data_IF_711983416933
#
_entry.id   IF_711983416933
#
_cell.length_a   1.000
_cell.length_b   1.000
_cell.length_c   1.000
_cell.angle_alpha   90.00
_cell.angle_beta   90.00
_cell.angle_gamma   90.00
#
_symmetry.space_group_name_H-M   'P 1'
#
loop_
_entity.id
_entity.type
_entity.pdbx_description
1 polymer ?
#
# COMPACT_ATOMS: atom_id res chain seq x y z
N UNK A 1 36.55 -60.46 -36.44
CA UNK A 1 37.10 -58.93 -36.45
C UNK A 1 36.61 -57.92 -37.39
N UNK A 2 35.49 -57.35 -37.17
CA UNK A 2 35.51 -56.54 -36.51
C UNK A 2 36.02 -55.26 -36.75
N UNK A 3 35.05 -53.74 -37.07
CA UNK A 3 35.29 -52.44 -38.05
C UNK A 3 35.57 -51.95 -36.95
N UNK A 4 36.54 -50.66 -37.31
CA UNK A 4 36.80 -49.68 -36.32
C UNK A 4 36.90 -48.41 -37.37
N UNK A 5 35.76 -47.69 -37.50
CA UNK A 5 35.76 -46.36 -37.84
C UNK A 5 36.57 -44.80 -36.69
N UNK A 6 36.98 -44.38 -37.27
CA UNK A 6 37.92 -42.93 -36.59
C UNK A 6 37.04 -41.82 -37.35
N UNK A 7 36.32 -40.97 -36.71
CA UNK A 7 35.61 -39.37 -36.89
C UNK A 7 36.14 -38.96 -36.22
N UNK A 8 36.57 -37.47 -36.37
CA UNK A 8 37.48 -36.85 -35.50
C UNK A 8 36.34 -35.82 -34.80
N UNK A 9 36.68 -35.92 -33.28
CA UNK A 9 36.36 -34.53 -32.55
C UNK A 9 35.03 -33.33 -32.77
N UNK A 10 33.83 -34.14 -32.44
CA UNK A 10 32.66 -32.70 -31.73
C UNK A 10 33.08 -32.35 -30.65
N UNK A 11 33.62 -31.18 -30.32
CA UNK A 11 33.66 -30.41 -29.52
C UNK A 11 32.16 -30.05 -29.34
N UNK A 12 31.67 -30.52 -27.58
CA UNK A 12 30.26 -30.07 -27.70
C UNK A 12 30.60 -29.55 -26.94
N UNK A 13 29.41 -27.89 -27.63
CA UNK A 13 30.02 -26.66 -26.41
C UNK A 13 28.75 -27.13 -25.49
N UNK A 14 29.37 -26.93 -24.44
CA UNK A 14 27.98 -27.20 -22.95
C UNK A 14 27.40 -25.95 -22.95
N UNK A 15 26.58 -25.33 -23.67
CA UNK A 15 25.50 -24.34 -23.42
C UNK A 15 24.79 -24.51 -21.98
N UNK A 16 25.86 -24.09 -21.02
CA UNK A 16 25.34 -23.39 -19.78
C UNK A 16 24.49 -22.51 -19.37
N UNK A 17 23.15 -22.95 -19.87
CA UNK A 17 22.18 -22.05 -19.59
C UNK A 17 22.27 -21.63 -18.25
N UNK A 18 23.01 -20.61 -17.70
CA UNK A 18 22.64 -20.21 -16.48
C UNK A 18 21.19 -19.14 -16.09
N UNK A 19 20.31 -20.37 -15.51
CA UNK A 19 18.78 -19.50 -15.46
C UNK A 19 19.50 -18.82 -13.99
N UNK A 20 19.93 -17.64 -14.36
CA UNK A 20 19.11 -16.59 -13.59
C UNK A 20 18.45 -16.16 -13.09
N UNK A 21 18.07 -17.14 -11.51
CA UNK A 21 16.80 -17.21 -11.22
C UNK A 21 16.78 -15.50 -10.46
N UNK A 22 16.15 -14.58 -11.63
CA UNK A 22 16.12 -13.12 -10.70
C UNK A 22 15.41 -13.58 -9.29
N UNK A 23 15.91 -13.75 -8.14
CA UNK A 23 15.05 -13.65 -7.20
C UNK A 23 13.87 -13.07 -7.19
N UNK A 24 12.78 -13.25 -7.62
CA UNK A 24 11.94 -12.91 -7.23
C UNK A 24 11.35 -12.34 -5.96
N UNK A 25 10.94 -11.11 -5.78
CA UNK A 25 10.66 -10.23 -4.39
C UNK A 25 9.49 -11.63 -3.73
N UNK A 26 10.32 -11.90 -2.34
CA UNK A 26 9.42 -13.24 -1.96
C UNK A 26 8.50 -12.28 -1.05
N UNK A 27 7.59 -13.07 -2.07
CA UNK A 27 5.90 -12.69 -1.30
C UNK A 27 5.99 -12.84 0.15
N UNK A 28 5.30 -12.00 0.72
CA UNK A 28 5.64 -12.05 2.31
C UNK A 28 3.73 -12.49 2.55
N UNK A 29 3.83 -13.61 3.18
CA UNK A 29 2.24 -14.41 3.73
C UNK A 29 1.23 -13.21 4.47
N UNK A 30 0.03 -13.21 3.99
CA UNK A 30 -0.96 -12.47 4.62
C UNK A 30 -1.39 -12.20 6.30
N UNK A 31 -1.14 -13.79 6.45
CA UNK A 31 -1.22 -13.63 8.55
C UNK A 31 0.23 -13.91 8.60
N UNK A 32 0.91 -13.00 8.20
CA UNK A 32 2.45 -12.56 9.32
C UNK A 32 2.10 -11.44 9.50
N UNK A 33 1.38 -10.52 8.86
CA UNK A 33 1.01 -9.16 9.64
C UNK A 33 -0.44 -8.83 9.91
N UNK A 34 -1.43 -9.84 9.10
CA UNK A 34 -2.90 -9.46 8.77
C UNK A 34 -3.72 -10.52 9.00
N UNK A 35 -5.01 -10.30 9.75
CA UNK A 35 -5.52 -10.83 10.22
C UNK A 35 -7.22 -11.00 9.44
N UNK A 36 -7.99 -11.95 9.27
CA UNK A 36 -9.22 -11.68 8.93
C UNK A 36 -10.20 -11.49 10.53
N UNK A 37 -10.84 -10.63 10.45
CA UNK A 37 -11.48 -9.99 11.33
C UNK A 37 -13.19 -9.84 11.00
N UNK A 38 -13.66 -10.24 9.88
CA UNK A 38 -15.00 -10.21 9.71
C UNK A 38 -15.17 -10.95 7.95
N UNK A 39 -16.53 -11.74 8.22
CA UNK A 39 -16.81 -11.97 6.69
C UNK A 39 -15.62 -13.52 6.35
N UNK A 40 -15.35 -14.17 7.11
CA UNK A 40 -14.62 -15.39 6.57
C UNK A 40 -15.08 -16.05 5.34
N UNK A 41 -16.55 -16.11 5.54
CA UNK A 41 -17.13 -16.92 3.72
C UNK A 41 -16.81 -16.37 2.60
N UNK A 42 -16.43 -15.16 2.66
CA UNK A 42 -16.09 -14.27 1.59
C UNK A 42 -14.45 -13.56 1.39
N UNK A 43 -13.77 -14.70 2.18
CA UNK A 43 -12.43 -14.71 2.61
C UNK A 43 -11.79 -16.06 1.45
N UNK A 44 -10.96 -15.88 0.71
CA UNK A 44 -9.81 -16.37 -0.04
C UNK A 44 -8.30 -16.64 0.12
N UNK A 45 -7.23 -17.10 0.65
CA UNK A 45 -6.34 -17.01 0.32
C UNK A 45 -5.70 -18.69 -0.56
N UNK A 46 -4.93 -17.74 -1.21
CA UNK A 46 -4.15 -18.04 -2.74
C UNK A 46 -2.46 -18.21 -2.18
N UNK A 47 -2.24 -19.04 -3.21
CA UNK A 47 -0.67 -19.41 -3.54
C UNK A 47 -0.06 -19.48 -2.30
N UNK A 48 -0.19 -20.50 -1.53
CA UNK A 48 0.68 -19.69 -0.07
C UNK A 48 0.18 -18.17 0.81
N UNK A 49 -0.60 -18.00 1.07
CA UNK A 49 -1.28 -17.04 1.23
C UNK A 49 -0.40 -15.67 1.28
N UNK A 50 0.14 -15.68 -0.12
CA UNK A 50 0.65 -14.33 -1.28
C UNK A 50 -0.17 -13.84 -1.65
N UNK A 51 -1.05 -13.82 -1.58
CA UNK A 51 -2.57 -13.33 -2.45
C UNK A 51 -3.79 -13.88 -1.08
N UNK A 52 -4.60 -12.88 -1.35
CA UNK A 52 -5.68 -12.76 -0.98
C UNK A 52 -6.57 -12.08 -1.38
N UNK A 53 -8.16 -12.85 -1.68
CA UNK A 53 -8.93 -12.87 -2.32
C UNK A 53 -10.30 -12.29 -1.15
N UNK A 54 -10.97 -11.28 -1.76
CA UNK A 54 -12.35 -10.64 -0.81
C UNK A 54 -13.59 -10.49 -2.20
N UNK A 55 -14.65 -11.23 -1.35
CA UNK A 55 -15.81 -11.23 -1.87
C UNK A 55 -16.71 -10.47 -1.87
N UNK A 56 -17.62 -9.69 -2.47
CA UNK A 56 -18.93 -9.13 -2.11
C UNK A 56 -20.21 -9.10 -2.65
N UNK A 57 -21.33 -9.66 -2.25
CA UNK A 57 -22.25 -10.14 -3.08
C UNK A 57 -23.55 -10.18 -1.60
N UNK A 58 -25.16 -10.39 -2.31
CA UNK A 58 -25.75 -9.70 -1.52
C UNK A 58 -26.16 -10.72 -0.08
N UNK A 59 -24.90 -11.77 -0.09
CA UNK A 59 -25.11 -12.70 1.62
C UNK A 59 -24.00 -12.31 2.13
N UNK A 60 -23.09 -11.32 1.96
CA UNK A 60 -22.10 -10.80 2.44
C UNK A 60 -23.09 -9.26 3.59
N UNK A 61 -22.51 -9.64 4.79
CA UNK A 61 -23.02 -9.19 6.06
C UNK A 61 -23.08 -7.62 5.61
N UNK A 62 -23.53 -6.86 5.53
CA UNK A 62 -23.75 -5.08 5.51
C UNK A 62 -22.85 -4.46 6.67
N UNK A 63 -21.39 -4.79 6.67
CA UNK A 63 -20.77 -4.58 7.64
C UNK A 63 -20.31 -2.76 7.14
N UNK A 64 -20.69 -2.20 8.87
CA UNK A 64 -20.88 -0.43 8.46
C UNK A 64 -19.40 -0.36 8.44
N UNK A 65 -18.92 1.31 8.28
CA UNK A 65 -18.18 2.03 7.58
C UNK A 65 -17.24 1.62 8.22
N UNK A 66 -15.79 1.21 8.22
CA UNK A 66 -14.56 1.12 8.78
C UNK A 66 -14.38 2.21 8.01
N UNK A 67 -13.33 3.07 8.72
CA UNK A 67 -12.35 3.96 8.46
C UNK A 67 -11.29 3.29 7.60
N UNK A 68 -10.68 3.07 6.36
CA UNK A 68 -9.88 2.55 5.98
C UNK A 68 -8.64 3.74 6.18
N UNK A 69 -7.66 3.39 6.99
CA UNK A 69 -6.84 4.21 7.29
C UNK A 69 -5.28 3.77 6.27
N UNK A 70 -5.21 4.60 5.14
CA UNK A 70 -4.07 4.19 4.35
C UNK A 70 -3.00 4.31 4.67
N UNK A 71 -1.47 3.22 4.56
CA UNK A 71 -0.36 3.09 5.10
C UNK A 71 0.14 4.52 4.70
N UNK A 72 0.44 5.21 6.10
CA UNK A 72 1.28 6.48 6.05
C UNK A 72 2.97 6.13 5.41
N UNK A 73 3.70 7.20 4.95
CA UNK A 73 5.24 7.53 4.89
C UNK A 73 4.93 8.94 5.15
N UNK A 74 4.78 9.29 6.44
CA UNK A 74 4.76 11.09 6.58
C UNK A 74 3.55 11.60 5.72
N UNK A 75 2.25 11.19 5.88
CA UNK A 75 1.74 12.10 5.26
C UNK A 75 1.41 11.79 3.60
N UNK A 76 1.69 11.31 3.15
CA UNK A 76 2.41 11.21 1.50
C UNK A 76 2.11 10.01 1.13
N UNK A 77 0.78 9.85 0.08
CA UNK A 77 -0.04 8.41 -0.36
C UNK A 77 1.05 8.39 -2.70
N UNK A 78 1.18 7.03 -2.40
CA UNK A 78 1.46 6.72 -3.51
C UNK A 78 0.91 5.57 -4.37
N UNK A 79 0.99 5.62 -5.57
CA UNK A 79 1.04 4.29 -6.73
C UNK A 79 2.01 3.86 -7.32
N UNK A 80 2.47 3.30 -7.82
CA UNK A 80 3.55 2.51 -8.12
C UNK A 80 4.71 3.40 -8.12
N UNK A 81 5.27 3.91 -6.77
CA UNK A 81 5.85 4.88 -6.21
C UNK A 81 6.00 6.84 -6.88
N UNK A 82 4.40 6.88 -7.32
CA UNK A 82 4.06 7.90 -7.86
C UNK A 82 3.40 8.41 -6.59
N UNK A 83 3.64 10.14 -6.25
CA UNK A 83 2.91 10.70 -5.06
C UNK A 83 1.91 11.49 -5.52
N UNK A 84 0.45 10.99 -5.34
CA UNK A 84 -0.54 11.18 -5.61
C UNK A 84 -1.06 12.20 -4.39
N UNK A 85 -1.03 12.20 -3.53
CA UNK A 85 -0.92 13.26 -2.20
C UNK A 85 0.37 13.36 -1.10
N UNK A 86 -0.14 14.52 -1.00
CA UNK A 86 1.04 15.15 0.29
C UNK A 86 0.31 15.95 1.35
N UNK A 87 0.55 15.01 3.03
CA UNK A 87 -0.37 15.92 4.01
C UNK A 87 0.54 16.09 4.78
N UNK A 88 0.76 17.19 5.09
CA UNK A 88 2.29 17.96 5.57
C UNK A 88 1.79 17.68 6.46
N UNK A 89 2.59 17.82 8.46
CA UNK A 89 2.66 18.44 9.32
C UNK A 89 3.14 19.47 9.62
N UNK A 90 1.91 20.58 10.03
CA UNK A 90 2.06 21.74 10.05
C UNK A 90 2.29 22.20 12.00
N UNK A 91 2.77 21.22 12.62
CA UNK A 91 2.51 21.81 14.12
C UNK A 91 1.75 21.90 15.06
N UNK A 92 0.17 21.75 13.86
CA UNK A 92 -1.16 22.11 14.94
C UNK A 92 -1.57 21.00 15.02
N UNK A 93 -1.77 21.16 16.86
CA UNK A 93 -2.48 20.15 17.49
C UNK A 93 -3.90 19.54 16.65
N UNK A 94 -3.80 18.43 16.65
CA UNK A 94 -5.26 17.67 16.42
C UNK A 94 -5.27 17.76 14.61
N UNK A 95 -5.04 18.33 13.90
CA UNK A 95 -4.80 18.45 12.52
C UNK A 95 -3.60 17.10 11.65
N UNK A 96 -2.71 16.90 12.40
CA UNK A 96 -2.12 15.76 12.04
C UNK A 96 -2.20 14.58 12.66
N UNK A 97 -2.40 13.01 12.29
CA UNK A 97 -2.45 11.91 12.89
C UNK A 97 -1.07 11.42 13.31
N UNK A 98 -1.05 11.99 14.85
CA UNK A 98 -0.06 11.29 16.12
C UNK A 98 -0.42 10.32 16.82
N UNK A 99 -1.69 9.52 16.71
CA UNK A 99 -1.91 8.10 17.28
C UNK A 99 -1.32 6.93 16.77
N UNK A 100 -1.23 5.61 17.42
CA UNK A 100 -1.26 4.25 16.22
C UNK A 100 -2.30 3.73 15.57
N UNK A 101 -1.89 3.59 14.45
CA UNK A 101 -2.42 2.80 13.50
C UNK A 101 -3.08 1.75 13.12
N UNK A 102 -3.88 1.02 12.76
CA UNK A 102 -3.81 -0.02 12.30
C UNK A 102 -4.32 0.30 10.61
N UNK A 103 -3.37 -0.71 9.87
CA UNK A 103 -3.97 -1.09 8.49
C UNK A 103 -4.88 -2.08 7.98
N UNK A 104 -6.20 -1.73 7.23
CA UNK A 104 -7.13 -2.17 7.19
C UNK A 104 -7.89 -2.31 5.89
N UNK A 105 -7.74 -3.64 5.39
CA UNK A 105 -7.98 -3.82 3.96
C UNK A 105 -9.61 -4.43 3.80
N UNK A 106 -10.70 -4.00 2.96
CA UNK A 106 -12.41 -3.95 2.66
C UNK A 106 -12.96 -3.68 1.51
N UNK A 107 -14.06 -4.58 1.32
CA UNK A 107 -14.36 -4.36 0.02
C UNK A 107 -15.62 -4.67 0.72
N UNK A 108 -16.88 -3.29 0.58
CA UNK A 108 -17.97 -3.19 0.95
C UNK A 108 -19.45 -2.45 -0.04
N UNK A 109 -20.46 -2.45 0.28
CA UNK A 109 -21.20 -2.10 -0.07
C UNK A 109 -21.53 -0.28 0.47
N UNK A 110 -21.68 0.23 -0.87
CA UNK A 110 -21.30 1.82 -0.55
C UNK A 110 -22.08 2.98 -1.53
N UNK A 111 -23.73 2.07 -1.32
CA UNK A 111 -24.61 3.17 -2.30
C UNK A 111 -24.85 4.01 -1.92
N UNK A 112 -24.59 4.74 -0.72
CA UNK A 112 -25.25 6.03 -0.04
C UNK A 112 -24.34 7.22 -0.84
N UNK A 113 -23.16 6.79 -1.41
CA UNK A 113 -22.02 7.81 -1.84
C UNK A 113 -21.50 7.84 -3.07
N UNK A 114 -20.96 6.28 -3.33
CA UNK A 114 -20.15 5.32 -4.48
C UNK A 114 -21.68 5.06 -5.87
N UNK A 115 -22.76 5.46 -5.69
CA UNK A 115 -23.55 5.45 -6.42
C UNK A 115 -23.89 3.36 -6.47
N UNK A 116 -25.43 3.65 -7.26
CA UNK A 116 -25.86 2.27 -6.95
C UNK A 116 -25.79 1.02 -7.58
N UNK A 117 -25.05 -0.27 -6.65
CA UNK A 117 -24.73 -1.27 -7.30
C UNK A 117 -25.67 -2.24 -8.08
N UNK A 118 -24.71 -2.89 -9.37
CA UNK A 118 -26.07 -3.85 -9.72
C UNK A 118 -25.57 -5.37 -9.62
N UNK A 119 -26.27 -5.77 -8.58
CA UNK A 119 -25.83 -6.91 -7.92
C UNK A 119 -26.43 -7.85 -8.70
N UNK A 120 -26.95 -7.93 -9.70
CA UNK A 120 -26.53 -9.13 -11.16
C UNK A 120 -25.10 -9.43 -11.16
N UNK A 121 -24.36 -8.48 -11.08
CA UNK A 121 -23.06 -8.69 -11.59
C UNK A 121 -21.72 -9.23 -10.44
N UNK A 122 -22.72 -10.06 -9.27
CA UNK A 122 -21.69 -10.20 -8.21
C UNK A 122 -21.94 -11.38 -8.43
N UNK A 123 -20.19 -12.51 -8.17
CA UNK A 123 -19.50 -11.68 -6.99
C UNK A 123 -18.69 -10.62 -7.33
N UNK A 124 -18.34 -9.00 -6.64
CA UNK A 124 -17.61 -8.47 -6.67
C UNK A 124 -16.18 -8.94 -5.92
N UNK A 125 -14.67 -9.39 -6.86
CA UNK A 125 -13.85 -9.43 -6.32
C UNK A 125 -12.70 -8.50 -6.41
N UNK A 126 -11.71 -8.22 -5.07
CA UNK A 126 -11.01 -7.89 -4.72
C UNK A 126 -9.95 -8.62 -4.62
N UNK A 127 -8.95 -8.60 -5.42
CA UNK A 127 -7.21 -8.97 -5.26
C UNK A 127 -6.49 -8.39 -4.35
N UNK A 128 -5.93 -8.75 -3.36
CA UNK A 128 -4.37 -8.14 -2.62
C UNK A 128 -3.28 -9.08 -2.69
N UNK A 129 -1.92 -8.32 -2.53
CA UNK A 129 -0.81 -8.92 -2.72
C UNK A 129 0.27 -7.98 -1.92
N UNK A 130 1.07 -8.33 -1.66
CA UNK A 130 2.35 -7.57 -0.87
C UNK A 130 1.85 -7.18 0.42
N UNK A 131 1.86 -8.23 0.86
CA UNK A 131 1.39 -7.69 3.19
C UNK A 131 2.61 -7.78 3.68
N UNK A 132 3.87 -7.01 3.18
CA UNK A 132 4.86 -6.38 3.89
C UNK A 132 4.55 -4.78 4.88
N UNK A 133 5.23 -4.93 6.13
CA UNK A 133 4.67 -3.67 6.74
C UNK A 133 5.89 -3.18 7.29
N UNK A 134 6.76 -2.31 6.71
CA UNK A 134 8.05 -2.02 7.03
C UNK A 134 7.93 -0.08 7.70
N UNK A 135 7.11 -0.65 8.98
CA UNK A 135 7.02 0.82 10.00
C UNK A 135 7.54 0.24 11.65
N UNK A 136 6.89 1.21 12.47
CA UNK A 136 7.32 1.15 13.88
C UNK A 136 5.91 0.51 14.74
N UNK A 137 5.79 -0.78 15.23
CA UNK A 137 5.38 -1.86 16.01
C UNK A 137 4.91 -1.11 16.88
N UNK A 138 3.63 -0.75 17.69
CA UNK A 138 3.71 0.03 19.12
C UNK A 138 2.45 -1.77 19.61
N UNK A 139 3.09 -2.48 20.58
CA UNK A 139 2.78 -3.63 21.01
C UNK A 139 1.27 -3.47 21.70
N UNK A 140 1.79 -2.28 22.79
CA UNK A 140 0.29 -2.15 23.55
C UNK A 140 0.23 -0.58 23.46
N UNK A 141 -0.78 0.09 22.91
CA UNK A 141 -1.14 1.21 22.67
C UNK A 141 -1.89 1.89 23.86
N UNK A 142 -2.24 0.89 24.81
CA UNK A 142 -2.15 1.63 26.14
C UNK A 142 -0.97 1.94 26.85
N UNK A 143 0.23 1.38 26.80
CA UNK A 143 1.35 1.49 26.95
C UNK A 143 1.78 2.83 26.71
N UNK A 144 2.03 3.72 27.79
CA UNK A 144 2.97 5.30 27.28
C UNK A 144 4.42 4.64 26.74
N UNK A 145 4.95 3.85 27.28
CA UNK A 145 6.46 3.31 27.48
C UNK A 145 6.98 2.52 25.81
N UNK A 146 5.54 2.03 25.31
CA UNK A 146 5.83 1.38 24.08
C UNK A 146 6.06 2.26 22.73
N UNK A 147 4.86 3.47 22.88
CA UNK A 147 5.14 4.96 22.20
C UNK A 147 7.04 5.10 22.12
N UNK A 148 7.50 5.15 23.28
CA UNK A 148 8.67 5.63 23.11
C UNK A 148 9.48 4.74 22.78
N UNK A 149 9.51 3.78 23.59
CA UNK A 149 10.14 2.49 22.54
C UNK A 149 10.48 2.48 21.11
N UNK A 150 9.05 2.37 20.63
CA UNK A 150 9.00 2.74 19.32
C UNK A 150 9.92 4.14 18.39
N UNK A 151 9.66 4.81 18.82
CA UNK A 151 10.11 6.23 18.60
C UNK A 151 12.01 5.94 18.79
N UNK A 152 12.47 5.67 19.70
CA UNK A 152 13.87 5.46 20.10
C UNK A 152 14.68 4.47 19.32
N UNK A 153 13.97 3.30 19.11
CA UNK A 153 14.12 2.22 18.38
C UNK A 153 14.53 2.19 16.98
N UNK A 154 13.63 3.45 15.96
CA UNK A 154 13.18 3.52 15.19
C UNK A 154 14.33 4.78 14.39
N UNK A 155 15.11 5.71 15.24
CA UNK A 155 15.71 7.12 15.07
C UNK A 155 16.33 6.55 13.93
N UNK A 156 16.93 5.26 13.53
CA UNK A 156 18.03 5.40 12.53
C UNK A 156 17.62 4.69 11.40
N UNK A 157 15.95 4.54 11.40
CA UNK A 157 15.25 3.77 10.51
C UNK A 157 15.26 4.40 9.10
N UNK A 158 15.39 4.14 7.79
CA UNK A 158 15.34 5.05 6.72
C UNK A 158 14.33 6.15 6.62
N UNK A 159 13.15 5.70 6.81
CA UNK A 159 12.01 6.85 6.80
C UNK A 159 12.24 7.70 8.00
N UNK A 160 13.31 7.83 8.47
CA UNK A 160 13.47 8.89 9.81
C UNK A 160 14.50 10.00 8.90
N UNK A 161 15.17 9.99 8.35
CA UNK A 161 16.11 10.80 7.37
C UNK A 161 15.57 11.64 6.71
N UNK A 162 15.61 12.73 7.08
CA UNK A 162 15.39 14.35 6.90
C UNK A 162 14.97 14.02 4.80
N UNK A 163 16.05 13.11 4.34
CA UNK A 163 15.85 13.73 2.45
C UNK A 163 14.91 12.80 2.12
N UNK A 164 14.56 11.85 3.43
CA UNK A 164 13.18 10.28 2.91
C UNK A 164 11.97 11.29 3.73
N UNK A 165 11.90 12.20 4.28
CA UNK A 165 10.47 12.97 5.08
C UNK A 165 9.61 14.17 3.70
N UNK A 166 10.91 14.14 3.01
CA UNK A 166 10.09 15.48 1.38
C UNK A 166 10.23 14.49 0.41
N UNK A 167 9.46 15.15 -0.64
CA UNK A 167 9.63 14.48 -1.80
C UNK A 167 11.12 15.30 -2.58
N UNK A 168 11.11 14.24 -3.75
CA UNK A 168 12.39 13.94 -4.64
C UNK A 168 11.91 15.66 -5.44
N UNK A 169 13.33 16.18 -5.84
CA UNK A 169 12.75 16.85 -7.60
C UNK A 169 11.46 15.92 -8.33
N UNK A 170 12.12 14.70 -8.71
CA UNK A 170 11.93 14.07 -9.63
C UNK A 170 10.27 13.80 -8.93
N UNK A 171 9.73 13.49 -7.63
CA UNK A 171 8.70 13.02 -7.30
C UNK A 171 7.90 14.04 -7.26
N UNK A 172 8.22 15.46 -7.10
CA UNK A 172 7.48 16.48 -7.06
C UNK A 172 7.01 16.86 -8.44
N UNK A 173 7.96 16.83 -9.44
CA UNK A 173 7.42 16.95 -10.92
C UNK A 173 6.07 16.00 -11.16
N UNK A 174 6.46 14.52 -11.24
CA UNK A 174 5.28 13.91 -11.28
C UNK A 174 4.18 13.93 -10.15
N UNK A 175 4.09 14.51 -9.16
CA UNK A 175 3.03 14.79 -8.20
C UNK A 175 2.33 16.07 -9.11
N UNK A 176 2.86 17.12 -9.17
CA UNK A 176 2.27 18.33 -10.36
C UNK A 176 1.89 17.40 -11.35
N UNK A 177 2.42 17.06 -12.52
CA UNK A 177 1.74 16.05 -13.33
C UNK A 177 0.51 15.42 -12.93
N UNK A 178 0.68 14.37 -11.98
CA UNK A 178 -0.82 13.71 -11.67
C UNK A 178 -2.10 14.56 -11.33
N UNK A 179 -1.57 15.44 -10.50
CA UNK A 179 -2.78 16.62 -10.02
C UNK A 179 -3.36 17.18 -11.49
N UNK A 180 -2.41 17.60 -12.05
CA UNK A 180 -2.99 18.45 -13.20
C UNK A 180 -3.81 17.31 -14.03
N UNK A 181 -3.44 16.39 -14.15
CA UNK A 181 -4.12 15.80 -15.06
C UNK A 181 -5.30 14.76 -14.95
N UNK A 182 -5.32 14.22 -13.50
CA UNK A 182 -6.27 13.08 -13.10
C UNK A 182 -6.60 13.48 -11.50
N UNK A 183 -6.83 14.46 -10.89
CA UNK A 183 -7.37 15.04 -9.90
C UNK A 183 -8.85 15.79 -10.28
N UNK A 184 -9.77 15.09 -10.30
CA UNK A 184 -11.00 15.31 -10.26
C UNK A 184 -11.64 16.08 -9.39
N UNK A 185 -11.17 15.75 -8.07
CA UNK A 185 -11.92 16.37 -6.63
C UNK A 185 -10.85 17.07 -5.59
N UNK A 186 -10.94 17.83 -5.54
CA UNK A 186 -9.90 18.29 -3.92
C UNK A 186 -10.39 19.33 -3.32
N UNK A 187 -11.09 18.94 -1.78
CA UNK A 187 -11.50 19.94 -1.09
C UNK A 187 -10.46 21.19 -0.54
N UNK A 188 -9.17 20.96 -1.01
CA UNK A 188 -8.88 22.57 -0.55
C UNK A 188 -9.41 23.65 -1.32
N UNK A 189 -9.52 22.94 -2.21
CA UNK A 189 -10.21 23.58 -3.82
C UNK A 189 -12.17 24.35 -4.02
N UNK A 190 -12.60 23.43 -2.92
CA UNK A 190 -14.09 23.42 -2.97
C UNK A 190 -14.15 24.24 -2.16
N UNK A 191 -14.61 25.55 -2.26
CA UNK A 191 -15.32 26.67 -2.15
C UNK A 191 -16.71 26.54 -1.35
N UNK A 192 -17.63 25.79 -1.96
CA UNK A 192 -18.71 25.67 -1.89
C UNK A 192 -19.12 25.02 -0.71
N UNK A 193 -18.25 23.77 -0.07
CA UNK A 193 -18.19 22.91 1.19
C UNK A 193 -17.02 23.63 2.31
N UNK A 194 -16.11 24.05 1.74
CA UNK A 194 -15.18 24.71 2.27
C UNK A 194 -14.75 25.72 1.99
N UNK A 195 -15.92 27.19 2.59
CA UNK A 195 -15.39 28.60 2.35
C UNK A 195 -14.12 29.36 2.45
N UNK A 196 -13.53 28.70 3.55
CA UNK A 196 -12.30 28.89 4.18
C UNK A 196 -10.95 27.88 4.08
N UNK A 197 -9.97 27.86 3.13
CA UNK A 197 -9.06 26.07 3.46
C UNK A 197 -8.80 26.11 4.60
N UNK A 198 -9.14 24.86 4.98
CA UNK A 198 -7.83 24.36 5.87
C UNK A 198 -6.45 24.97 5.95
N UNK A 199 -5.23 24.83 6.82
CA UNK A 199 -4.17 25.58 6.79
C UNK A 199 -3.38 24.69 5.90
N UNK A 200 -3.33 23.67 5.57
CA UNK A 200 -2.77 22.44 5.23
C UNK A 200 -2.86 22.55 3.90
N UNK A 201 -3.64 23.22 3.15
CA UNK A 201 -3.73 23.22 2.02
C UNK A 201 -3.21 24.38 1.10
N UNK A 202 -2.47 25.20 2.29
CA UNK A 202 -1.41 26.27 1.67
C UNK A 202 -0.07 25.67 2.27
N UNK A 203 0.21 24.40 2.44
CA UNK A 203 1.85 24.29 2.66
C UNK A 203 2.45 24.02 1.59
N UNK A 204 3.55 24.99 1.98
CA UNK A 204 4.12 24.48 0.06
C UNK A 204 4.52 23.05 0.08
N UNK A 205 4.61 22.41 -0.77
CA UNK A 205 4.62 21.37 -1.73
C UNK A 205 5.91 20.98 -1.26
N UNK A 206 6.63 21.32 -0.99
CA UNK A 206 8.34 21.22 -0.45
C UNK A 206 9.26 20.59 -2.22
N UNK A 207 9.13 21.62 -2.80
CA UNK A 207 9.92 21.45 -3.99
C UNK A 207 11.40 22.50 -3.99
#
# INVERSE_FOLDING_TARGET
MESSYLLPGFLGFLLVVNVLFARGRQEVSFYRNYNVTWGNAHFSSLYDDAEVQLTLDQTSVKTRRHKSIPTYDYGRFFVDKIPIRVFKNLGIKGTYPTQAMQVVGTIWNAEDWAGKIDWSKAPFTAHFQGFDINGCVVPDVLDPGSFRGCYYNHRNAWWSWRANQTLTRRQGMQYRNVRRKYLDYDYCSDRTRYPVPFPECQAPTGI
#
